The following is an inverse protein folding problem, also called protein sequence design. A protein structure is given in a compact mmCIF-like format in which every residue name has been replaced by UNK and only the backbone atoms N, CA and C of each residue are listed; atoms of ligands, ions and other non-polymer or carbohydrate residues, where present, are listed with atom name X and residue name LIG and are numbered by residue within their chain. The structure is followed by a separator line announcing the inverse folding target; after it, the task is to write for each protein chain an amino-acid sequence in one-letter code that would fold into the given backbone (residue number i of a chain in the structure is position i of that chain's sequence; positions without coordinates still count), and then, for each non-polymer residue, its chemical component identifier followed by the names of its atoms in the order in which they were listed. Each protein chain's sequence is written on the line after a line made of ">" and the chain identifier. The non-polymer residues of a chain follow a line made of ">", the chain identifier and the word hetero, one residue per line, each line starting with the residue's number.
data_IF_514288361803
#
_entry.id   IF_514288361803
#
_cell.length_a   1.000
_cell.length_b   1.000
_cell.length_c   1.000
_cell.angle_alpha   90.00
_cell.angle_beta   90.00
_cell.angle_gamma   90.00
#
_symmetry.space_group_name_H-M   'P 1'
#
loop_
_entity.id
_entity.type
_entity.pdbx_description
1 polymer ?
#
# COMPACT_ATOMS: atom_id res chain seq x y z
N UNK A 1 -2.07 -49.39 -42.02
CA UNK A 1 -2.03 -47.80 -41.52
C UNK A 1 -2.09 -47.63 -40.18
N UNK A 2 -1.36 -47.47 -39.29
CA UNK A 2 -1.56 -47.38 -37.72
C UNK A 2 -1.61 -46.20 -37.55
N UNK A 3 -2.93 -45.02 -36.88
CA UNK A 3 -2.61 -43.84 -36.42
C UNK A 3 -2.53 -43.55 -35.18
N UNK A 4 -1.30 -43.24 -35.27
CA UNK A 4 -1.00 -42.59 -33.92
C UNK A 4 -1.80 -41.76 -32.83
N UNK A 5 -2.51 -41.22 -31.81
CA UNK A 5 -3.08 -40.63 -31.13
C UNK A 5 -2.20 -40.03 -30.22
N UNK A 6 -1.18 -38.94 -30.54
CA UNK A 6 -0.79 -38.27 -29.52
C UNK A 6 -1.68 -37.45 -28.27
N UNK A 7 -1.46 -38.53 -27.32
CA UNK A 7 -1.74 -37.31 -25.88
C UNK A 7 -1.07 -36.30 -25.51
N UNK A 8 -1.95 -35.25 -25.76
CA UNK A 8 -1.47 -33.92 -25.33
C UNK A 8 -1.62 -33.98 -24.02
N UNK A 9 -1.15 -34.12 -22.80
CA UNK A 9 -0.84 -34.16 -21.80
C UNK A 9 -0.83 -32.48 -21.05
N UNK A 10 -1.46 -32.16 -21.11
CA UNK A 10 -1.97 -30.17 -20.20
C UNK A 10 -1.70 -30.21 -18.85
N UNK A 11 -0.01 -30.45 -18.40
CA UNK A 11 0.20 -30.32 -17.49
C UNK A 11 0.20 -28.55 -16.83
N UNK A 12 -1.68 -29.11 -15.62
CA UNK A 12 -1.88 -27.43 -14.96
C UNK A 12 -0.83 -26.96 -14.53
N UNK A 13 0.21 -26.55 -14.32
CA UNK A 13 0.96 -25.90 -13.39
C UNK A 13 0.07 -24.77 -12.43
N UNK A 14 -0.36 -25.71 -11.21
CA UNK A 14 -1.29 -24.78 -10.34
C UNK A 14 0.06 -24.78 -9.37
N UNK A 15 0.55 -23.38 -9.49
CA UNK A 15 1.83 -22.99 -8.56
C UNK A 15 0.66 -22.18 -7.87
N UNK A 16 1.19 -22.73 -6.51
CA UNK A 16 0.05 -22.09 -5.14
C UNK A 16 1.25 -20.86 -4.75
N UNK A 17 0.38 -20.02 -5.55
CA UNK A 17 1.21 -18.69 -4.64
C UNK A 17 0.58 -18.41 -3.29
N UNK A 18 1.21 -18.90 -2.45
CA UNK A 18 0.66 -18.36 -0.99
C UNK A 18 0.92 -16.73 -1.18
N UNK A 19 0.13 -16.18 -1.25
CA UNK A 19 -0.49 -14.67 -0.69
C UNK A 19 0.32 -14.38 0.37
N UNK A 20 1.12 -13.71 0.92
CA UNK A 20 1.73 -13.07 2.43
C UNK A 20 0.17 -12.94 2.51
N UNK A 21 0.24 -12.63 4.01
CA UNK A 21 -0.75 -12.65 5.30
C UNK A 21 0.26 -11.70 6.15
N UNK A 22 -0.70 -10.86 6.85
CA UNK A 22 -0.05 -9.89 7.81
C UNK A 22 0.33 -10.86 9.38
N UNK A 23 -0.22 -12.15 9.30
CA UNK A 23 0.10 -13.03 10.36
C UNK A 23 1.54 -13.44 9.78
N UNK A 24 1.85 -13.25 8.66
CA UNK A 24 3.23 -13.95 9.19
C UNK A 24 4.90 -13.52 9.44
N UNK A 25 3.80 -12.55 9.87
CA UNK A 25 5.09 -11.32 10.63
C UNK A 25 5.06 -11.26 11.87
N UNK A 26 4.37 -11.74 13.05
CA UNK A 26 3.69 -12.05 13.80
C UNK A 26 4.95 -11.80 15.08
N UNK A 27 5.47 -12.59 14.64
CA UNK A 27 6.94 -13.60 15.72
C UNK A 27 8.04 -12.27 15.09
N UNK A 28 8.34 -11.51 14.41
CA UNK A 28 9.00 -10.71 13.37
C UNK A 28 9.62 -9.39 14.44
N UNK A 29 10.71 -8.72 14.39
CA UNK A 29 11.19 -7.65 15.10
C UNK A 29 11.96 -6.72 13.82
N UNK A 30 11.31 -5.32 14.02
CA UNK A 30 10.92 -4.42 14.76
C UNK A 30 9.28 -4.53 14.84
N UNK A 31 9.05 -4.05 15.90
CA UNK A 31 7.31 -3.77 15.99
C UNK A 31 6.93 -2.93 15.29
N UNK A 32 5.87 -2.41 14.07
CA UNK A 32 5.54 -1.29 13.78
C UNK A 32 4.17 -0.83 14.10
N UNK A 33 3.96 0.15 15.37
CA UNK A 33 2.50 0.54 15.55
C UNK A 33 2.79 1.26 15.20
N UNK A 34 1.43 1.75 13.80
CA UNK A 34 1.56 2.80 12.83
C UNK A 34 1.50 3.75 13.40
N UNK A 35 0.82 3.86 14.36
CA UNK A 35 -0.19 5.21 15.00
C UNK A 35 1.10 6.38 15.82
N UNK A 36 2.16 5.16 16.08
CA UNK A 36 3.53 5.70 17.13
C UNK A 36 4.32 6.19 15.87
N UNK A 37 4.22 5.50 14.87
CA UNK A 37 5.29 5.78 14.07
C UNK A 37 5.14 6.86 12.97
N UNK A 38 3.73 7.06 12.15
CA UNK A 38 3.44 8.25 11.80
C UNK A 38 2.95 9.55 12.40
N UNK A 39 2.98 9.45 14.02
CA UNK A 39 2.85 10.57 14.79
C UNK A 39 4.16 11.65 14.63
N UNK A 40 3.85 12.97 14.41
CA UNK A 40 4.65 14.02 13.80
C UNK A 40 5.42 13.97 12.45
N UNK A 41 6.63 14.33 12.45
CA UNK A 41 6.39 14.29 11.16
C UNK A 41 7.30 13.51 10.48
N UNK A 42 7.44 13.10 9.60
CA UNK A 42 7.62 11.62 8.35
C UNK A 42 7.51 12.37 7.11
N UNK A 43 9.16 12.09 6.49
CA UNK A 43 8.92 12.47 5.16
C UNK A 43 9.29 11.25 4.20
N UNK A 44 8.88 11.77 2.38
CA UNK A 44 9.01 10.32 2.04
C UNK A 44 9.11 10.51 0.71
N UNK A 45 9.51 9.64 0.01
CA UNK A 45 9.77 9.70 -1.43
C UNK A 45 9.32 8.35 -1.90
N UNK A 46 8.96 8.72 -3.08
CA UNK A 46 8.15 7.27 -4.19
C UNK A 46 8.38 7.37 -5.30
N UNK A 47 8.38 6.44 -5.93
CA UNK A 47 8.45 5.62 -7.47
C UNK A 47 7.41 5.17 -7.71
N UNK A 48 6.42 5.57 -8.67
CA UNK A 48 5.26 5.11 -9.54
C UNK A 48 5.49 4.31 -11.06
N UNK A 49 5.35 2.50 -10.89
CA UNK A 49 5.86 2.29 -11.73
C UNK A 49 4.46 1.65 -12.16
N UNK A 50 4.26 1.61 -13.69
CA UNK A 50 3.24 0.79 -14.80
C UNK A 50 3.29 -0.77 -14.75
N UNK A 51 2.51 -1.26 -15.37
CA UNK A 51 2.49 -2.49 -15.40
C UNK A 51 3.77 -3.60 -15.55
N UNK A 52 4.63 -3.06 -16.43
CA UNK A 52 5.71 -3.08 -17.24
C UNK A 52 7.22 -2.94 -16.49
N UNK A 53 6.84 -1.94 -15.29
CA UNK A 53 7.66 -1.86 -14.17
C UNK A 53 8.64 -0.81 -14.81
N UNK A 54 8.34 0.29 -15.92
CA UNK A 54 8.77 0.91 -15.85
C UNK A 54 8.08 2.40 -15.14
N UNK A 55 9.34 2.94 -14.37
CA UNK A 55 9.08 4.41 -13.75
C UNK A 55 7.83 5.45 -14.49
N UNK A 56 7.18 5.90 -14.05
CA UNK A 56 6.01 7.00 -14.97
C UNK A 56 6.01 7.86 -14.15
N UNK A 57 6.02 8.34 -12.90
CA UNK A 57 6.03 9.22 -11.90
C UNK A 57 7.18 9.03 -10.52
N UNK A 58 7.39 10.09 -10.21
CA UNK A 58 7.88 10.63 -8.57
C UNK A 58 7.79 11.43 -7.67
N UNK A 59 8.13 10.86 -7.11
CA UNK A 59 7.08 12.36 -5.87
C UNK A 59 8.21 12.39 -4.12
N UNK A 60 8.39 13.89 -4.22
CA UNK A 60 8.35 13.85 -2.25
C UNK A 60 7.26 14.13 -1.72
N UNK A 61 6.95 13.88 -0.45
CA UNK A 61 5.96 14.12 0.18
C UNK A 61 6.58 14.15 1.51
N UNK A 62 5.43 15.29 2.41
CA UNK A 62 5.74 15.89 3.63
C UNK A 62 4.28 15.12 4.65
N UNK A 63 4.56 14.51 5.57
CA UNK A 63 3.28 13.88 6.23
C UNK A 63 3.49 14.19 7.63
N UNK A 64 2.52 14.52 8.24
CA UNK A 64 2.53 15.48 9.68
C UNK A 64 1.03 13.96 10.66
N UNK A 65 1.60 13.61 11.38
CA UNK A 65 0.26 12.96 12.13
C UNK A 65 0.16 13.37 13.34
N UNK A 66 -1.07 13.12 13.90
CA UNK A 66 -1.63 13.63 15.22
C UNK A 66 -2.24 12.45 16.12
N UNK A 67 -1.78 11.77 16.74
CA UNK A 67 -2.91 10.47 17.67
C UNK A 67 -2.81 11.13 18.73
N UNK A 68 -4.65 10.70 18.79
CA UNK A 68 -5.22 10.90 19.87
C UNK A 68 -5.45 10.75 21.19
N UNK A 69 -5.30 9.23 21.09
CA UNK A 69 -5.34 8.04 22.32
C UNK A 69 -6.25 7.26 21.16
N UNK A 70 -6.92 7.40 19.96
CA UNK A 70 -8.26 6.37 19.55
C UNK A 70 -8.07 6.52 18.04
N UNK A 71 -7.55 7.79 17.53
CA UNK A 71 -7.38 7.78 15.92
C UNK A 71 -6.02 8.55 16.05
N UNK A 72 -6.02 8.51 14.33
CA UNK A 72 -4.22 9.04 13.86
C UNK A 72 -5.09 9.96 12.46
N UNK A 73 -4.70 11.04 12.76
CA UNK A 73 -4.93 12.51 11.83
C UNK A 73 -3.41 12.32 11.01
N UNK A 74 -3.75 12.13 9.79
CA UNK A 74 -2.32 12.17 9.25
C UNK A 74 -2.22 12.90 7.93
N UNK A 75 -1.97 14.04 7.83
CA UNK A 75 -2.05 15.05 6.73
C UNK A 75 -0.95 14.60 5.85
N UNK A 76 -1.05 14.65 4.59
CA UNK A 76 -0.09 14.29 3.53
C UNK A 76 -0.08 15.07 2.61
N UNK A 77 1.13 16.14 1.97
CA UNK A 77 1.30 16.71 0.98
C UNK A 77 2.51 16.29 -0.25
N UNK A 78 2.13 16.08 -1.01
CA UNK A 78 2.87 15.18 -2.06
C UNK A 78 3.23 16.39 -3.44
N UNK A 79 4.56 16.29 -3.56
CA UNK A 79 5.27 16.90 -4.29
C UNK A 79 5.43 15.82 -6.02
N UNK A 80 5.14 16.38 -6.61
CA UNK A 80 5.30 15.08 -7.95
C UNK A 80 6.31 15.73 -8.81
N UNK A 81 7.05 14.96 -9.65
CA UNK A 81 7.74 15.35 -10.37
C UNK A 81 7.41 16.23 -11.89
N UNK A 82 6.17 16.18 -12.26
CA UNK A 82 5.57 16.91 -13.33
C UNK A 82 5.02 18.24 -12.88
N UNK A 83 5.43 18.90 -11.33
CA UNK A 83 4.74 19.40 -11.41
C UNK A 83 2.87 19.89 -10.33
N UNK A 84 2.82 18.97 -10.58
CA UNK A 84 1.56 18.51 -9.68
C UNK A 84 1.80 18.30 -8.23
N UNK A 85 0.91 19.35 -7.36
CA UNK A 85 1.11 19.27 -5.64
C UNK A 85 -0.50 18.76 -5.63
N UNK A 86 -0.66 17.29 -4.78
CA UNK A 86 -1.87 16.96 -4.27
C UNK A 86 -1.94 16.48 -2.75
N UNK A 87 -2.74 16.70 -2.24
CA UNK A 87 -3.05 16.76 -0.18
C UNK A 87 -3.73 15.98 0.02
N UNK A 88 -3.90 14.90 0.84
CA UNK A 88 -4.94 14.10 1.15
C UNK A 88 -4.80 13.91 2.93
N UNK A 89 -5.77 14.09 3.41
CA UNK A 89 -6.13 13.74 4.84
C UNK A 89 -6.37 12.44 5.53
N UNK A 90 -6.05 11.57 5.93
CA UNK A 90 -6.71 10.34 6.56
C UNK A 90 -6.58 10.60 7.86
N UNK A 91 -8.27 9.76 8.14
CA UNK A 91 -8.53 9.63 9.37
C UNK A 91 -8.50 7.97 9.74
N UNK A 92 -7.47 7.23 10.84
CA UNK A 92 -7.48 6.26 11.19
C UNK A 92 -7.56 5.91 12.84
N UNK A 93 -8.44 5.45 12.61
CA UNK A 93 -8.95 4.61 13.73
C UNK A 93 -8.26 3.73 14.29
N UNK A 94 -7.57 3.67 15.53
CA UNK A 94 -7.23 1.95 15.85
C UNK A 94 -8.27 1.31 16.69
N UNK A 95 -8.98 0.18 15.97
CA UNK A 95 -9.87 -1.11 16.96
C UNK A 95 -9.41 -1.61 17.72
N UNK A 96 -8.37 -2.34 17.50
CA UNK A 96 -7.25 -3.48 18.74
C UNK A 96 -6.27 -3.37 18.63
N UNK A 97 -5.60 -4.10 19.59
CA UNK A 97 -3.92 -4.28 18.84
C UNK A 97 -3.58 -4.33 17.35
N UNK A 98 -4.61 -5.00 16.98
CA UNK A 98 -3.66 -5.42 15.44
C UNK A 98 -4.82 -5.11 14.17
N UNK A 99 -6.15 -4.19 14.07
CA UNK A 99 -7.19 -4.02 13.50
C UNK A 99 -6.99 -2.56 13.69
N UNK A 100 -7.16 -1.86 12.12
CA UNK A 100 -7.21 -0.62 11.97
C UNK A 100 -8.48 -0.43 10.47
N UNK A 101 -9.18 0.90 11.55
CA UNK A 101 -9.77 1.37 9.87
C UNK A 101 -9.66 2.95 9.25
N UNK A 102 -9.42 3.31 8.21
CA UNK A 102 -8.62 4.26 7.46
C UNK A 102 -10.33 5.12 6.56
N UNK A 103 -10.29 6.20 6.74
CA UNK A 103 -10.85 7.01 5.78
C UNK A 103 -9.99 8.07 5.10
N UNK A 104 -10.46 8.69 3.95
CA UNK A 104 -10.03 9.51 3.16
C UNK A 104 -10.97 10.06 2.38
N UNK A 105 -10.98 11.71 1.79
CA UNK A 105 -11.90 12.31 0.83
C UNK A 105 -11.92 11.28 -0.56
N UNK A 106 -10.84 11.19 -1.23
CA UNK A 106 -10.54 9.91 -2.24
C UNK A 106 -10.53 8.19 -2.06
N UNK A 107 -10.82 8.06 -0.58
CA UNK A 107 -11.68 6.85 -0.42
C UNK A 107 -12.74 6.45 -0.50
N UNK A 108 -13.08 4.82 -1.33
CA UNK A 108 -14.50 5.03 -1.23
C UNK A 108 -14.93 3.69 -0.04
N UNK A 109 -15.86 3.77 0.27
CA UNK A 109 -15.92 3.24 1.86
C UNK A 109 -15.01 3.21 2.84
N UNK A 110 -14.45 2.11 3.54
CA UNK A 110 -13.17 2.54 4.78
C UNK A 110 -12.47 1.43 3.63
N UNK A 111 -11.00 1.88 4.62
CA UNK A 111 -9.81 1.63 4.07
C UNK A 111 -9.86 0.22 5.35
N UNK A 112 -9.24 -1.24 5.58
CA UNK A 112 -8.97 -1.95 6.39
C UNK A 112 -7.16 -2.37 6.76
N UNK A 113 -6.90 -2.20 7.98
CA UNK A 113 -5.67 -1.79 8.33
C UNK A 113 -5.34 -3.31 8.96
N UNK A 114 -4.08 -3.89 8.89
CA UNK A 114 -3.93 -4.95 9.85
C UNK A 114 -1.93 -4.75 10.52
N UNK A 115 -1.62 -4.96 11.37
CA UNK A 115 -0.48 -4.71 12.30
C UNK A 115 -0.04 -5.68 12.76
N UNK A 116 1.19 -6.24 12.11
CA UNK A 116 2.32 -7.57 13.13
C UNK A 116 3.23 -7.62 12.93
N UNK A 117 3.99 -7.69 13.79
CA UNK A 117 5.51 -7.57 13.40
C UNK A 117 5.48 -6.25 13.05
N UNK A 118 6.81 -6.22 12.08
CA UNK A 118 7.42 -5.18 11.21
C UNK A 118 6.63 -4.38 10.36
N UNK A 119 5.44 -5.47 10.09
CA UNK A 119 4.34 -5.33 9.25
C UNK A 119 3.10 -4.73 9.20
N UNK A 120 2.71 -3.49 8.79
CA UNK A 120 1.09 -2.86 8.46
C UNK A 120 0.62 -3.33 6.44
N UNK A 121 -0.67 -3.76 6.88
CA UNK A 121 -0.74 -3.86 5.17
C UNK A 121 -2.54 -2.81 5.40
N UNK A 122 -2.38 -2.24 4.70
CA UNK A 122 -3.84 -1.78 4.22
C UNK A 122 -4.31 -2.05 3.12
N UNK A 123 -5.53 -1.83 3.06
CA UNK A 123 -6.38 -2.56 1.45
C UNK A 123 -7.80 -1.12 1.41
N UNK A 124 -7.80 -0.46 0.67
CA UNK A 124 -8.41 0.24 0.46
C UNK A 124 -8.58 0.60 -1.17
N UNK A 125 -9.52 1.13 -1.61
CA UNK A 125 -10.06 1.62 -2.73
C UNK A 125 -10.35 3.08 -3.20
N UNK A 126 -9.59 3.78 -4.07
CA UNK A 126 -9.41 5.16 -4.47
C UNK A 126 -9.68 5.44 -5.66
N UNK A 127 -10.40 6.77 -5.57
CA UNK A 127 -10.62 7.21 -6.46
C UNK A 127 -9.71 8.12 -7.31
N UNK A 128 -8.77 7.49 -8.24
CA UNK A 128 -7.61 8.03 -8.92
C UNK A 128 -8.27 9.19 -10.34
N UNK A 129 -7.82 9.98 -10.42
CA UNK A 129 -8.61 10.81 -11.54
C UNK A 129 -7.24 10.85 -12.70
N UNK A 130 -7.89 10.71 -13.59
CA UNK A 130 -7.03 9.23 -15.41
C UNK A 130 -7.64 10.31 -16.18
N UNK A 131 -6.94 11.31 -17.02
CA UNK A 131 -7.81 12.16 -18.03
C UNK A 131 -9.29 12.41 -18.04
N UNK A 132 -9.08 13.37 -17.06
CA UNK A 132 -10.80 13.80 -16.51
C UNK A 132 -11.72 13.05 -16.11
N UNK A 133 -11.44 11.76 -15.56
CA UNK A 133 -12.45 10.80 -15.15
C UNK A 133 -12.09 10.22 -13.44
N UNK A 134 -12.64 10.01 -12.56
CA UNK A 134 -12.20 9.35 -11.48
C UNK A 134 -12.31 7.47 -11.50
N UNK A 135 -11.25 7.01 -11.53
CA UNK A 135 -11.01 5.86 -12.33
C UNK A 135 -10.47 5.34 -10.66
N UNK A 136 -12.04 3.80 -9.94
CA UNK A 136 -11.44 3.60 -8.70
C UNK A 136 -10.25 2.06 -9.03
N UNK A 137 -9.55 2.32 -8.30
CA UNK A 137 -8.23 1.57 -8.55
C UNK A 137 -7.85 1.26 -6.61
N UNK A 138 -8.17 -0.04 -6.58
CA UNK A 138 -8.18 -1.10 -5.43
C UNK A 138 -6.25 -1.53 -5.32
N UNK A 139 -5.74 -0.86 -4.32
CA UNK A 139 -4.54 -0.83 -3.60
C UNK A 139 -4.52 -1.93 -2.18
N UNK A 140 -3.40 -2.97 -2.99
CA UNK A 140 -3.34 -3.58 -1.72
C UNK A 140 -1.36 -3.26 -0.68
N UNK A 141 -1.77 -2.44 -0.24
CA UNK A 141 -0.87 -1.62 0.45
C UNK A 141 -0.34 -2.26 1.52
N UNK A 142 1.28 -2.53 1.39
CA UNK A 142 2.21 -3.22 2.39
C UNK A 142 3.16 -2.32 3.06
N UNK A 143 3.34 -1.87 4.62
CA UNK A 143 4.37 -0.69 5.16
C UNK A 143 5.32 -1.48 5.78
N UNK A 144 6.79 -1.98 5.70
CA UNK A 144 7.52 -2.59 6.28
C UNK A 144 8.69 -1.93 6.97
N UNK A 145 8.73 -1.69 8.65
CA UNK A 145 9.49 -1.12 9.32
C UNK A 145 10.93 -1.70 9.18
N UNK A 146 11.89 -1.18 8.91
CA UNK A 146 13.02 -1.41 8.65
C UNK A 146 14.20 -1.55 10.38
N UNK A 147 14.08 -0.07 10.61
CA UNK A 147 14.25 0.64 12.14
C UNK A 147 13.67 1.46 12.58
N UNK A 148 13.91 1.95 13.58
CA UNK A 148 12.74 2.92 14.42
C UNK A 148 12.14 4.13 13.60
N UNK A 149 13.92 4.83 12.53
CA UNK A 149 13.26 5.67 11.65
C UNK A 149 12.69 5.46 10.08
N UNK A 150 13.01 4.50 9.61
CA UNK A 150 12.65 3.67 8.07
C UNK A 150 12.01 3.03 7.95
N UNK A 151 11.09 2.90 7.08
CA UNK A 151 9.64 2.01 6.83
C UNK A 151 10.11 1.96 5.55
N UNK A 152 9.77 0.68 4.76
CA UNK A 152 9.67 0.83 3.18
C UNK A 152 7.92 0.30 2.87
N UNK A 153 7.39 1.11 1.97
CA UNK A 153 6.29 0.98 1.15
C UNK A 153 6.20 0.11 0.02
N UNK A 154 5.23 -0.78 -0.21
CA UNK A 154 5.25 -1.73 -1.54
C UNK A 154 3.49 -1.32 -1.88
N UNK A 155 2.49 -1.10 -2.23
CA UNK A 155 1.47 -0.71 -2.75
C UNK A 155 1.19 -1.53 -4.19
N UNK A 156 0.76 -2.73 -4.36
CA UNK A 156 0.42 -3.34 -5.86
C UNK A 156 -1.28 -2.46 -6.40
N UNK A 157 -1.20 -1.73 -7.53
CA UNK A 157 -2.24 -1.13 -8.04
C UNK A 157 -3.11 -1.97 -8.73
N UNK A 158 -4.67 -2.76 -8.79
CA UNK A 158 -5.16 -2.92 -9.44
C UNK A 158 -6.43 -2.91 -10.18
N UNK A 159 -6.71 -2.89 -11.09
CA UNK A 159 -8.29 -2.19 -11.59
C UNK A 159 -8.95 -3.73 -12.11
N UNK A 160 -10.18 -4.19 -12.13
CA UNK A 160 -11.01 -5.58 -11.95
C UNK A 160 -10.19 -6.05 -11.89
N UNK A 161 -8.90 -6.57 -11.11
CA UNK A 161 -8.48 -7.63 -10.53
C UNK A 161 -6.58 -7.53 -11.33
N UNK A 162 -6.34 -7.17 -12.29
CA UNK A 162 -5.54 -6.55 -12.81
C UNK A 162 -4.66 -5.81 -12.31
N UNK A 163 -3.16 -6.35 -12.61
CA UNK A 163 -2.13 -5.60 -11.85
C UNK A 163 -2.33 -4.26 -12.81
N UNK A 164 -2.19 -2.90 -12.68
CA UNK A 164 -2.01 -1.63 -13.24
C UNK A 164 -0.96 -0.86 -13.34
N UNK A 165 -0.34 -1.37 -11.72
CA UNK A 165 0.56 -0.40 -11.50
C UNK A 165 1.30 -0.47 -10.39
N UNK A 166 2.46 -0.10 -10.09
CA UNK A 166 3.02 -0.24 -8.34
C UNK A 166 3.74 0.72 -7.87
N UNK A 167 3.68 1.04 -6.59
CA UNK A 167 4.04 1.99 -5.29
C UNK A 167 4.85 1.59 -4.31
N UNK A 168 6.26 2.11 -5.06
CA UNK A 168 7.29 1.95 -3.84
C UNK A 168 7.72 3.77 -3.13
N UNK A 169 7.54 3.36 -2.14
CA UNK A 169 8.42 4.12 -0.29
C UNK A 169 8.60 4.00 -0.10
N UNK A 170 9.69 5.06 0.57
CA UNK A 170 10.53 5.00 1.61
C UNK A 170 10.12 5.80 2.60
N UNK A 171 9.57 5.76 3.68
CA UNK A 171 9.33 6.78 5.26
C UNK A 171 10.75 7.14 5.69
N UNK A 172 11.12 8.07 6.16
CA UNK A 172 11.74 8.45 7.58
C UNK A 172 11.02 9.12 7.92
N UNK A 173 11.17 8.64 9.47
CA UNK A 173 10.38 9.93 10.33
C UNK A 173 11.95 10.76 11.11
N UNK A 174 11.46 11.75 11.23
CA UNK A 174 12.15 13.36 12.03
C UNK A 174 12.82 12.40 13.35
#
# INVERSE_FOLDING_TARGET
>A
MKKFIGLFLLILLIGCTNKMKPTDFKDQKPRLVIENYLSGNVKAWGVLQNRSGKVTRQFKADLNGKWDGSKLILDEVFNWNDGERQTRQWTINKLDEHNYEGTASDVVGTAKGYSYGPAFKFEYVLLVPVKGKNIKITFDDWIFMQDERVAINRATMTKFGIKVAELTVMFVKD
#
